data_IF_016991299825
#
_entry.id   IF_016991299825
#
_cell.length_a   1.000
_cell.length_b   1.000
_cell.length_c   1.000
_cell.angle_alpha   90.00
_cell.angle_beta   90.00
_cell.angle_gamma   90.00
#
_symmetry.space_group_name_H-M   'P 1'
#
loop_
_entity.id
_entity.type
_entity.pdbx_description
1 polymer ?
#
# COMPACT_ATOMS: atom_id res chain seq x y z
N UNK A 1 7.08 13.51 26.91
CA UNK A 1 7.38 12.76 26.23
C UNK A 1 6.27 11.79 25.50
N UNK A 2 6.02 11.78 24.24
CA UNK A 2 4.94 11.38 23.95
C UNK A 2 4.77 9.97 23.79
N UNK A 3 3.70 9.24 24.12
CA UNK A 3 3.58 7.66 23.70
C UNK A 3 2.49 7.66 23.00
N UNK A 4 3.00 7.06 21.99
CA UNK A 4 1.91 6.81 20.54
C UNK A 4 1.85 5.21 20.14
N UNK A 5 1.08 4.69 19.86
CA UNK A 5 0.99 3.21 19.11
C UNK A 5 0.16 3.24 17.84
N UNK A 6 1.17 3.52 16.88
CA UNK A 6 1.14 3.44 15.28
C UNK A 6 0.80 2.13 14.65
N UNK A 7 -0.15 1.96 13.85
CA UNK A 7 -0.51 1.05 13.25
C UNK A 7 0.06 1.15 11.52
N UNK A 8 0.37 0.18 11.19
CA UNK A 8 0.82 0.16 10.07
C UNK A 8 -0.22 0.22 8.80
N UNK A 9 0.51 1.11 7.93
CA UNK A 9 -0.68 1.77 7.08
C UNK A 9 -0.77 0.75 6.13
N UNK A 10 -0.75 -0.19 5.73
CA UNK A 10 -0.94 -1.56 4.94
C UNK A 10 -2.05 -2.59 6.17
N UNK A 11 -1.90 -2.30 7.13
CA UNK A 11 -3.27 -3.01 8.01
C UNK A 11 -4.11 -2.26 8.27
N UNK A 12 -4.39 -0.92 7.88
CA UNK A 12 -5.67 -0.07 8.05
C UNK A 12 -6.89 -0.46 7.37
N UNK A 13 -6.58 -1.02 6.04
CA UNK A 13 -7.87 -2.12 5.67
C UNK A 13 -8.45 -2.92 6.15
N UNK A 14 -7.34 -4.38 6.71
CA UNK A 14 -7.75 -5.40 7.29
C UNK A 14 -8.99 -4.99 9.09
N UNK A 15 -8.03 -4.04 9.38
CA UNK A 15 -8.55 -3.64 10.53
C UNK A 15 -10.11 -3.01 10.56
N UNK A 16 -9.83 -2.08 9.32
CA UNK A 16 -11.46 -1.29 9.32
C UNK A 16 -12.66 -2.31 8.89
N UNK A 17 -12.08 -3.15 7.84
CA UNK A 17 -13.14 -4.21 7.65
C UNK A 17 -13.93 -5.25 8.98
N UNK A 18 -13.22 -4.83 10.04
CA UNK A 18 -13.74 -5.65 11.33
C UNK A 18 -14.25 -4.86 12.23
N UNK A 19 -14.18 -3.51 11.87
CA UNK A 19 -15.14 -3.12 13.06
C UNK A 19 -16.43 -2.97 12.69
N UNK A 20 -17.02 -3.86 13.89
CA UNK A 20 -18.77 -3.70 14.06
C UNK A 20 -19.63 -2.76 14.08
N UNK A 21 -19.04 -1.65 14.08
CA UNK A 21 -19.73 -0.52 13.68
C UNK A 21 -19.08 0.65 13.05
N UNK A 22 -18.84 1.02 11.83
CA UNK A 22 -17.54 2.01 11.31
C UNK A 22 -18.01 3.35 11.24
N UNK A 23 -19.24 3.88 11.89
CA UNK A 23 -19.58 5.27 11.99
C UNK A 23 -19.36 5.46 13.72
N UNK A 24 -19.16 4.22 14.36
CA UNK A 24 -18.68 4.58 16.18
C UNK A 24 -17.86 3.43 16.62
N UNK A 25 -16.29 4.02 15.33
CA UNK A 25 -15.61 2.86 16.26
C UNK A 25 -14.65 2.54 17.69
N UNK A 26 -14.97 1.55 18.17
CA UNK A 26 -14.82 1.11 19.77
C UNK A 26 -13.19 1.67 19.72
N UNK A 27 -11.99 1.61 18.60
CA UNK A 27 -11.09 2.09 18.80
C UNK A 27 -10.80 3.28 17.86
N UNK A 28 -9.82 4.02 18.46
CA UNK A 28 -9.20 4.97 17.66
C UNK A 28 -7.58 4.94 17.20
N UNK A 29 -7.27 5.23 16.53
CA UNK A 29 -5.57 4.71 16.15
C UNK A 29 -4.82 5.51 15.75
N UNK A 30 -3.31 5.72 15.99
CA UNK A 30 -2.34 6.82 15.41
C UNK A 30 -2.00 6.67 14.57
N UNK A 31 -1.59 7.71 13.40
CA UNK A 31 -0.73 7.11 12.34
C UNK A 31 0.35 8.20 12.41
N UNK A 32 1.34 7.39 11.33
CA UNK A 32 2.68 7.89 10.99
C UNK A 32 2.66 8.56 9.54
N UNK A 33 3.07 9.53 9.07
CA UNK A 33 3.47 9.50 7.37
C UNK A 33 3.80 10.49 6.49
N UNK A 34 4.30 10.18 5.39
CA UNK A 34 4.67 12.08 4.85
C UNK A 34 3.49 12.49 4.10
N UNK A 35 2.96 13.73 4.73
CA UNK A 35 2.29 14.63 4.17
C UNK A 35 2.48 14.49 2.40
N UNK A 36 1.23 14.24 1.67
CA UNK A 36 1.27 14.43 -0.09
C UNK A 36 -0.30 15.22 -0.20
N UNK A 37 -0.01 15.84 -1.28
CA UNK A 37 -1.34 16.41 -1.87
C UNK A 37 -2.20 17.10 -0.92
N UNK A 38 -1.73 18.11 -0.26
CA UNK A 38 -1.87 19.14 0.97
C UNK A 38 -3.01 20.08 0.51
N UNK A 39 -4.30 20.06 0.69
CA UNK A 39 -5.15 20.99 -0.03
C UNK A 39 -5.33 22.57 1.19
N UNK A 40 -5.79 23.58 0.75
CA UNK A 40 -5.95 24.29 1.44
C UNK A 40 -7.47 24.27 1.98
N UNK A 41 -7.37 24.68 3.61
CA UNK A 41 -8.79 24.74 4.37
C UNK A 41 -9.91 25.66 3.43
N UNK A 42 -10.91 24.64 3.62
CA UNK A 42 -12.10 24.80 3.00
C UNK A 42 -13.04 24.97 3.84
N UNK A 43 -14.06 26.48 3.89
CA UNK A 43 -15.70 25.82 4.49
C UNK A 43 -16.54 25.00 3.99
N UNK A 44 -17.24 24.23 4.53
CA UNK A 44 -18.29 23.39 3.73
C UNK A 44 -19.40 23.07 4.57
N UNK A 45 -20.53 23.16 4.21
CA UNK A 45 -21.68 23.06 4.88
C UNK A 45 -22.27 21.86 5.13
N UNK A 46 -22.26 21.29 6.38
CA UNK A 46 -22.78 20.35 7.22
C UNK A 46 -24.00 19.89 7.46
N UNK A 47 -24.86 18.51 7.66
CA UNK A 47 -26.01 19.12 8.42
C UNK A 47 -25.69 19.46 9.63
N UNK A 48 -24.60 19.66 10.50
CA UNK A 48 -24.30 20.09 12.02
C UNK A 48 -23.93 21.67 11.35
N UNK A 49 -24.10 22.06 10.87
CA UNK A 49 -24.03 23.61 10.40
C UNK A 49 -22.38 23.87 9.35
N UNK A 50 -21.50 24.98 9.19
CA UNK A 50 -20.51 24.71 8.81
C UNK A 50 -19.38 24.70 9.65
N UNK A 51 -18.58 24.23 8.80
CA UNK A 51 -17.26 23.61 9.14
C UNK A 51 -16.18 23.79 8.33
N UNK A 52 -14.81 24.26 8.69
CA UNK A 52 -13.67 23.87 8.26
C UNK A 52 -13.38 22.69 8.33
N UNK A 53 -12.83 22.12 6.84
CA UNK A 53 -12.03 21.08 6.13
C UNK A 53 -10.68 20.87 5.35
N UNK A 54 -9.58 20.21 5.67
CA UNK A 54 -8.53 19.91 5.17
C UNK A 54 -7.95 18.55 5.26
N UNK A 55 -7.87 18.91 3.88
CA UNK A 55 -7.57 17.00 3.07
C UNK A 55 -6.06 16.85 2.78
N UNK A 56 -5.77 16.04 3.16
CA UNK A 56 -4.19 15.49 2.70
C UNK A 56 -4.15 13.95 2.20
N UNK A 57 -3.16 13.38 1.59
CA UNK A 57 -2.57 11.85 1.75
C UNK A 57 -1.52 12.11 2.70
N UNK A 58 -1.60 10.72 3.32
CA UNK A 58 -0.45 10.29 4.46
C UNK A 58 0.06 8.96 3.55
N UNK A 59 1.44 8.89 3.65
CA UNK A 59 2.02 7.69 2.76
C UNK A 59 3.25 6.97 3.31
N UNK A 60 3.95 6.38 3.57
CA UNK A 60 4.62 5.59 4.15
C UNK A 60 5.94 5.04 2.92
N UNK A 61 5.35 6.19 2.08
CA UNK A 61 6.03 5.45 0.70
C UNK A 61 5.57 4.06 -0.05
N UNK A 62 4.49 3.71 0.38
CA UNK A 62 4.21 2.05 -0.27
C UNK A 62 2.60 2.22 -0.44
N UNK A 63 2.21 2.90 0.43
CA UNK A 63 1.17 2.84 0.87
C UNK A 63 0.23 4.22 1.25
N UNK A 64 -0.74 4.81 0.57
CA UNK A 64 -0.91 6.36 0.90
C UNK A 64 -2.59 6.44 0.96
N UNK A 65 -3.45 7.19 1.61
CA UNK A 65 -4.46 6.91 2.15
C UNK A 65 -5.41 8.76 2.65
N UNK A 66 -6.35 8.92 2.15
CA UNK A 66 -6.73 9.92 2.38
C UNK A 66 -7.15 10.66 3.99
N UNK A 67 -6.90 11.35 4.31
CA UNK A 67 -7.18 12.03 5.80
C UNK A 67 -7.77 13.43 5.89
N UNK A 68 -8.63 13.68 6.32
CA UNK A 68 -9.99 14.67 6.24
C UNK A 68 -10.00 15.26 7.97
N UNK A 69 -9.30 16.35 7.80
CA UNK A 69 -9.41 17.12 9.80
C UNK A 69 -10.59 18.01 9.42
N UNK A 70 -11.03 18.33 10.25
CA UNK A 70 -12.13 19.15 11.10
C UNK A 70 -12.01 19.97 11.74
N UNK A 71 -13.05 21.02 11.88
CA UNK A 71 -13.44 22.06 12.38
C UNK A 71 -12.03 23.05 12.48
N UNK A 72 -12.14 23.55 14.23
CA UNK A 72 -10.80 24.35 14.69
C UNK A 72 -9.53 23.56 14.00
N UNK A 73 -9.24 22.66 14.49
CA UNK A 73 -8.42 21.53 14.00
C UNK A 73 -7.95 21.58 12.51
N UNK A 74 -8.73 22.15 12.11
CA UNK A 74 -8.16 21.79 10.49
C UNK A 74 -7.33 23.23 10.24
N UNK A 75 -7.91 24.75 10.77
CA UNK A 75 -7.33 25.83 10.49
C UNK A 75 -6.14 25.63 10.73
N UNK A 76 -6.03 24.74 12.24
CA UNK A 76 -4.71 25.41 13.01
C UNK A 76 -3.95 24.49 12.29
N UNK A 77 -4.12 23.19 11.43
CA UNK A 77 -2.89 22.42 10.39
C UNK A 77 -3.02 23.20 9.55
N UNK A 78 -3.48 23.86 9.19
CA UNK A 78 -3.31 24.49 7.50
C UNK A 78 -2.32 25.63 8.03
N UNK A 79 -2.36 26.89 8.96
CA UNK A 79 -1.06 27.62 9.53
C UNK A 79 -0.56 26.98 9.93
N UNK A 80 -0.13 25.46 10.74
CA UNK A 80 1.12 24.79 10.84
C UNK A 80 1.91 24.51 9.49
N UNK A 81 1.16 23.61 8.40
CA UNK A 81 1.51 23.39 7.55
C UNK A 81 2.41 24.32 6.66
N UNK A 82 2.03 26.01 6.54
CA UNK A 82 2.27 27.05 5.96
C UNK A 82 3.69 27.11 6.69
N UNK A 83 3.96 27.27 8.01
CA UNK A 83 4.81 27.67 8.89
C UNK A 83 6.32 26.24 8.23
N UNK A 84 5.57 25.13 7.92
CA UNK A 84 7.34 24.03 7.55
C UNK A 84 8.05 24.60 6.23
N UNK A 85 9.32 24.12 6.50
CA UNK A 85 10.19 24.64 5.99
C UNK A 85 11.04 22.96 5.13
N UNK A 86 10.52 22.38 6.06
CA UNK A 86 11.48 20.50 5.81
C UNK A 86 10.81 19.87 5.11
N UNK A 87 11.45 19.30 4.03
CA UNK A 87 10.94 18.24 3.00
C UNK A 87 11.48 16.97 3.74
N UNK A 88 10.84 15.83 3.28
CA UNK A 88 9.54 15.71 3.45
C UNK A 88 8.91 16.40 4.82
N UNK A 89 7.69 16.23 5.03
CA UNK A 89 7.12 17.12 5.94
C UNK A 89 6.33 15.77 6.58
N UNK A 90 6.34 15.54 7.51
CA UNK A 90 6.27 14.46 8.44
C UNK A 90 4.68 14.56 9.75
N UNK A 91 3.85 13.87 9.24
CA UNK A 91 2.36 14.22 9.89
C UNK A 91 2.25 12.93 10.83
N UNK A 92 2.40 12.97 12.21
CA UNK A 92 1.51 12.40 13.10
C UNK A 92 0.21 12.39 13.62
N UNK A 93 -0.96 11.73 13.29
CA UNK A 93 -2.26 12.22 13.13
C UNK A 93 -2.97 11.31 14.45
N UNK A 94 -3.05 11.61 15.30
CA UNK A 94 -3.91 10.86 17.04
C UNK A 94 -4.97 10.61 16.61
N UNK A 95 -5.39 9.52 17.38
CA UNK A 95 -6.72 8.75 17.62
C UNK A 95 -7.88 8.95 16.32
N UNK A 96 -7.60 8.95 15.33
CA UNK A 96 -8.49 8.77 14.08
C UNK A 96 -9.14 7.96 14.18
N UNK A 97 -10.37 8.17 13.47
CA UNK A 97 -11.49 7.11 12.90
C UNK A 97 -11.06 7.08 11.63
N UNK A 98 -11.60 6.22 11.08
CA UNK A 98 -11.23 4.90 9.85
C UNK A 98 -12.38 4.36 9.14
N UNK A 99 -12.74 4.43 8.27
CA UNK A 99 -13.99 4.15 7.26
C UNK A 99 -13.47 3.80 5.70
N UNK A 100 -14.29 2.61 5.34
CA UNK A 100 -14.01 2.35 4.32
C UNK A 100 -15.39 2.98 3.48
N UNK A 101 -14.68 4.10 2.26
CA UNK A 101 -15.51 4.42 1.65
C UNK A 101 -15.04 4.30 -0.16
N UNK A 102 -15.71 3.76 -0.61
CA UNK A 102 -15.56 3.24 -2.51
C UNK A 102 -14.45 2.27 -2.22
N UNK A 103 -14.00 1.17 -0.93
CA UNK A 103 -12.72 0.69 -0.80
C UNK A 103 -11.48 0.63 -1.36
N UNK A 104 -11.76 2.39 -0.28
CA UNK A 104 -10.36 3.05 -0.35
C UNK A 104 -10.57 3.38 1.77
N UNK A 105 -9.62 3.09 2.40
CA UNK A 105 -9.66 3.72 3.47
C UNK A 105 -9.24 5.35 3.91
N UNK A 106 -10.67 5.76 4.62
CA UNK A 106 -10.85 6.99 4.66
C UNK A 106 -10.83 7.30 5.94
N UNK A 107 -9.60 8.03 6.51
CA UNK A 107 -9.46 8.66 7.62
C UNK A 107 -9.83 10.21 8.36
N UNK A 108 -10.33 10.33 9.08
CA UNK A 108 -10.74 11.26 9.54
C UNK A 108 -10.68 11.32 11.22
N UNK A 109 -10.52 12.80 11.39
CA UNK A 109 -10.19 13.04 12.97
C UNK A 109 -11.27 13.20 14.05
N UNK A 110 -11.06 12.79 15.14
CA UNK A 110 -12.12 13.16 15.90
C UNK A 110 -12.05 14.28 16.84
N UNK A 111 -12.98 15.05 18.06
CA UNK A 111 -12.58 16.11 18.23
C UNK A 111 -11.43 16.08 19.60
N UNK A 112 -10.81 14.57 19.98
CA UNK A 112 -9.73 14.48 20.49
C UNK A 112 -8.33 14.17 19.89
N UNK A 113 -8.72 14.28 18.40
CA UNK A 113 -7.00 14.26 17.66
C UNK A 113 -6.90 15.03 17.91
N UNK A 114 -5.04 15.09 17.65
CA UNK A 114 -3.97 15.81 17.80
C UNK A 114 -3.34 15.60 16.48
N UNK A 115 -2.93 16.77 15.73
CA UNK A 115 -1.91 16.33 14.70
C UNK A 115 -0.40 17.34 14.79
N UNK A 116 0.63 16.78 14.80
CA UNK A 116 1.90 16.87 14.86
C UNK A 116 2.45 17.03 13.71
N UNK A 117 3.14 17.90 12.85
CA UNK A 117 3.74 18.35 12.11
C UNK A 117 5.48 17.76 11.76
N UNK A 118 6.13 17.48 11.56
CA UNK A 118 7.67 17.51 12.06
C UNK A 118 8.04 16.85 13.49
N UNK A 119 7.61 16.27 14.49
CA UNK A 119 7.81 16.30 15.31
C UNK A 119 9.30 16.06 16.03
N UNK A 120 9.81 16.84 16.86
CA UNK A 120 11.23 16.14 16.76
C UNK A 120 10.92 14.95 18.56
N UNK A 121 10.47 14.01 17.64
CA UNK A 121 10.42 12.59 18.34
C UNK A 121 11.30 11.26 17.55
N UNK A 122 11.55 10.23 18.27
CA UNK A 122 11.89 9.13 17.93
C UNK A 122 11.76 9.29 16.60
N UNK A 123 10.43 8.61 16.70
CA UNK A 123 9.53 7.80 15.60
C UNK A 123 9.60 8.61 14.38
N UNK A 124 9.44 9.84 14.27
CA UNK A 124 9.88 10.62 12.79
C UNK A 124 11.06 10.56 12.37
N UNK A 125 12.14 10.52 13.46
CA UNK A 125 13.18 10.68 13.08
C UNK A 125 13.96 9.29 12.30
N UNK A 126 13.50 8.26 12.76
CA UNK A 126 13.40 7.07 12.07
C UNK A 126 12.89 6.60 11.11
N UNK A 127 11.62 7.51 10.61
CA UNK A 127 10.42 7.47 9.51
C UNK A 127 11.69 8.15 8.38
N UNK A 128 12.09 9.44 8.78
CA UNK A 128 13.26 9.34 7.81
C UNK A 128 14.46 9.46 7.64
N UNK A 129 15.03 8.82 8.38
CA UNK A 129 16.07 7.77 7.75
C UNK A 129 15.70 6.38 6.73
N UNK A 130 14.64 5.72 7.13
CA UNK A 130 13.63 4.74 6.30
C UNK A 130 13.11 5.68 4.91
N UNK A 131 13.23 6.89 5.10
CA UNK A 131 12.43 7.52 3.66
C UNK A 131 13.93 7.60 2.68
N UNK A 132 15.13 8.22 3.52
CA UNK A 132 16.29 8.31 2.48
C UNK A 132 16.92 7.05 2.41
N UNK A 133 16.94 6.04 3.03
CA UNK A 133 17.44 4.73 2.46
C UNK A 133 16.44 4.12 1.57
N UNK A 134 15.31 4.15 1.46
CA UNK A 134 14.26 3.82 0.00
C UNK A 134 14.18 4.66 -0.88
N UNK A 135 15.12 5.84 -0.95
CA UNK A 135 15.37 6.83 -1.75
C UNK A 135 13.85 7.41 -2.29
N UNK A 136 12.96 7.76 -1.14
CA UNK A 136 11.59 8.49 -1.33
C UNK A 136 12.54 9.79 -2.12
N UNK A 137 11.31 10.47 -3.01
CA UNK A 137 11.28 11.51 -3.46
C UNK A 137 9.67 11.85 -3.43
N UNK A 138 9.61 13.23 -2.83
CA UNK A 138 8.55 13.83 -2.46
C UNK A 138 8.19 14.32 -4.11
N UNK A 139 6.70 13.67 -4.42
CA UNK A 139 6.48 13.74 -5.96
C UNK A 139 6.46 15.52 -6.08
N UNK A 140 6.34 16.26 -7.34
CA UNK A 140 6.86 17.58 -7.29
C UNK A 140 4.84 17.63 -7.88
N UNK A 141 4.55 18.82 -7.22
CA UNK A 141 3.11 19.09 -7.61
C UNK A 141 2.58 19.18 -8.79
N UNK A 142 1.94 17.81 -9.03
CA UNK A 142 1.57 16.91 -10.62
C UNK A 142 0.30 18.03 -10.20
N UNK A 143 -0.17 18.72 -11.35
CA UNK A 143 -1.84 19.61 -11.35
C UNK A 143 -2.47 17.77 -11.55
N UNK A 144 -3.76 17.68 -10.84
CA UNK A 144 -4.71 16.70 -10.68
C UNK A 144 -4.81 15.90 -11.97
N UNK A 145 -3.87 15.03 -11.91
CA UNK A 145 -3.61 14.17 -13.30
C UNK A 145 -5.04 12.76 -12.11
N UNK A 146 -6.25 12.80 -12.56
CA UNK A 146 -7.27 11.89 -12.64
C UNK A 146 -6.14 10.40 -12.14
N UNK A 147 -5.66 10.27 -11.31
CA UNK A 147 -5.26 8.79 -10.79
C UNK A 147 -6.19 7.67 -11.83
N UNK A 148 -6.06 6.59 -12.55
CA UNK A 148 -7.05 5.95 -12.82
C UNK A 148 -7.70 5.01 -11.53
N UNK A 149 -9.10 5.59 -11.35
CA UNK A 149 -9.86 5.35 -10.95
C UNK A 149 -9.67 3.44 -10.83
N UNK A 150 -8.57 3.14 -9.33
CA UNK A 150 -8.72 1.50 -9.37
C UNK A 150 -10.52 1.43 -8.71
N UNK A 151 -11.21 0.51 -9.61
CA UNK A 151 -11.95 0.00 -9.37
C UNK A 151 -11.84 -1.37 -8.49
N UNK A 152 -12.42 -1.17 -7.40
CA UNK A 152 -12.33 -2.27 -6.12
C UNK A 152 -13.07 -3.55 -7.34
N UNK A 153 -11.56 -4.41 -7.52
CA UNK A 153 -11.37 -5.70 -7.29
C UNK A 153 -11.37 -6.66 -6.44
N UNK A 154 -13.05 -6.47 -6.34
CA UNK A 154 -13.94 -7.84 -5.98
C UNK A 154 -13.31 -9.17 -6.12
N UNK A 155 -12.54 -9.58 -5.12
CA UNK A 155 -11.79 -10.58 -5.10
C UNK A 155 -12.72 -11.89 -4.43
N UNK A 156 -12.97 -12.40 -5.71
CA UNK A 156 -14.09 -13.42 -6.68
C UNK A 156 -13.21 -14.68 -6.21
N UNK A 157 -13.52 -15.82 -5.57
CA UNK A 157 -13.42 -16.85 -5.53
C UNK A 157 -13.79 -17.44 -6.27
N UNK A 158 -13.08 -17.68 -7.95
CA UNK A 158 -13.50 -18.48 -9.15
C UNK A 158 -12.34 -19.34 -9.37
N UNK A 159 -13.20 -20.77 -9.78
CA UNK A 159 -12.72 -21.75 -10.49
C UNK A 159 -12.24 -21.46 -11.81
N UNK A 160 -10.75 -21.98 -12.03
CA UNK A 160 -9.74 -21.96 -13.41
C UNK A 160 -10.47 -21.79 -14.46
N UNK A 161 -11.84 -22.45 -15.01
CA UNK A 161 -12.94 -22.65 -15.87
C UNK A 161 -13.60 -21.38 -15.91
N UNK A 162 -14.20 -20.54 -14.93
CA UNK A 162 -14.83 -19.39 -15.07
C UNK A 162 -13.94 -18.15 -14.90
N UNK A 163 -12.65 -18.21 -15.05
CA UNK A 163 -11.94 -17.11 -15.35
C UNK A 163 -11.55 -17.25 -17.19
N UNK A 164 -11.99 -18.55 -17.70
CA UNK A 164 -11.74 -18.71 -19.08
C UNK A 164 -12.90 -17.90 -20.02
N UNK A 165 -13.49 -17.18 -19.76
CA UNK A 165 -15.04 -17.16 -20.49
C UNK A 165 -15.38 -15.45 -21.10
N UNK A 166 -14.37 -14.78 -19.92
CA UNK A 166 -15.11 -12.78 -19.96
C UNK A 166 -13.96 -12.66 -20.80
N UNK A 167 -13.42 -12.20 -21.90
CA UNK A 167 -13.05 -10.85 -22.59
C UNK A 167 -13.51 -10.64 -23.98
N UNK A 168 -13.61 -9.18 -24.13
CA UNK A 168 -14.05 -8.84 -25.49
C UNK A 168 -14.47 -7.06 -25.15
N UNK A 169 -13.08 -6.62 -25.75
CA UNK A 169 -13.09 -5.31 -26.62
C UNK A 169 -12.88 -4.17 -26.40
N UNK A 170 -12.14 -3.22 -26.14
CA UNK A 170 -10.97 -2.32 -27.17
C UNK A 170 -10.61 -1.15 -26.66
N UNK A 171 -9.08 -0.36 -27.27
CA UNK A 171 -8.42 0.75 -26.79
C UNK A 171 -7.96 0.81 -25.62
N UNK A 172 -6.99 1.83 -26.20
CA UNK A 172 -5.60 2.58 -25.00
C UNK A 172 -4.63 3.31 -25.98
N UNK A 173 -4.24 4.40 -26.02
CA UNK A 173 -3.33 4.68 -24.93
C UNK A 173 -2.56 6.58 -25.02
N UNK A 174 -2.39 7.25 -23.41
CA UNK A 174 -0.96 7.95 -23.81
C UNK A 174 -0.31 7.60 -22.94
N UNK A 175 1.47 7.55 -22.54
CA UNK A 175 2.13 7.13 -22.01
C UNK A 175 2.36 7.59 -20.73
N UNK A 176 3.21 7.21 -20.08
CA UNK A 176 4.62 8.10 -19.34
C UNK A 176 5.43 7.08 -19.19
N UNK A 177 7.11 7.57 -18.46
CA UNK A 177 8.22 6.85 -18.77
C UNK A 177 8.34 6.33 -17.05
N UNK A 178 9.66 5.50 -16.66
CA UNK A 178 10.07 5.58 -15.25
C UNK A 178 11.66 5.22 -15.67
N UNK A 179 12.36 6.02 -14.83
CA UNK A 179 13.73 5.72 -14.46
C UNK A 179 14.06 4.45 -13.20
N UNK A 180 14.99 4.04 -13.80
CA UNK A 180 15.45 2.61 -12.99
C UNK A 180 16.57 3.29 -12.03
N UNK A 181 16.24 1.72 -11.59
CA UNK A 181 17.58 1.73 -10.02
C UNK A 181 17.90 0.16 -9.76
N UNK A 182 18.67 -0.16 -9.84
CA UNK A 182 18.81 -1.62 -9.77
C UNK A 182 18.96 -2.71 -8.47
N UNK A 183 17.64 -2.68 -8.05
CA UNK A 183 17.51 -3.45 -7.12
C UNK A 183 17.48 -4.79 -7.38
N UNK A 184 17.92 -5.79 -6.76
CA UNK A 184 17.80 -7.38 -6.89
C UNK A 184 16.47 -8.02 -7.15
N UNK A 185 15.47 -7.87 -7.36
CA UNK A 185 14.12 -8.67 -7.03
C UNK A 185 14.21 -9.88 -7.50
N UNK A 186 13.53 -10.90 -6.89
CA UNK A 186 12.43 -12.49 -7.15
C UNK A 186 11.69 -11.63 -8.32
N UNK A 187 12.05 -12.93 -9.48
CA UNK A 187 11.25 -13.21 -10.20
C UNK A 187 11.16 -14.51 -10.23
N UNK A 188 10.44 -15.52 -9.76
CA UNK A 188 10.46 -17.19 -9.54
C UNK A 188 9.39 -17.02 -10.39
N UNK A 189 9.62 -18.26 -11.03
CA UNK A 189 7.99 -19.18 -12.10
C UNK A 189 8.23 -20.45 -11.37
N UNK A 190 6.83 -20.60 -11.10
CA UNK A 190 6.41 -21.86 -10.21
C UNK A 190 5.62 -22.44 -11.26
N UNK A 191 5.46 -23.62 -11.27
CA UNK A 191 4.12 -24.56 -11.43
C UNK A 191 3.69 -25.19 -10.57
N UNK A 192 2.23 -24.94 -11.00
CA UNK A 192 1.00 -25.34 -9.46
C UNK A 192 0.15 -25.38 -10.09
N UNK A 193 -0.21 -27.27 -10.13
CA UNK A 193 -1.63 -27.82 -10.49
C UNK A 193 -2.70 -28.01 -9.62
N UNK A 194 -3.81 -27.89 -9.82
CA UNK A 194 -4.93 -28.31 -8.94
C UNK A 194 -5.45 -29.47 -9.80
N UNK A 195 -6.95 -29.79 -9.14
CA UNK A 195 -7.48 -31.04 -9.66
C UNK A 195 -8.05 -31.05 -11.16
N UNK A 196 -7.99 -29.76 -11.97
CA UNK A 196 -8.26 -29.54 -12.82
C UNK A 196 -7.02 -29.51 -14.10
N UNK A 197 -6.60 -28.13 -13.50
CA UNK A 197 -5.36 -28.01 -14.51
C UNK A 197 -3.80 -27.27 -14.11
N UNK A 198 -3.00 -27.33 -14.62
CA UNK A 198 -1.24 -27.13 -14.18
C UNK A 198 -1.12 -25.28 -15.05
N UNK A 199 -1.14 -24.66 -14.03
CA UNK A 199 -0.49 -23.02 -14.58
C UNK A 199 1.00 -22.57 -14.05
N UNK A 200 1.15 -22.08 -14.63
CA UNK A 200 2.43 -20.83 -14.55
C UNK A 200 2.17 -19.63 -13.76
N UNK A 201 2.92 -19.90 -12.80
CA UNK A 201 2.58 -18.65 -11.81
C UNK A 201 4.15 -18.03 -11.57
N UNK A 202 3.97 -16.45 -11.63
CA UNK A 202 5.45 -16.12 -11.47
C UNK A 202 5.36 -15.40 -10.14
N UNK A 203 6.30 -15.34 -9.54
CA UNK A 203 5.83 -14.85 -7.48
C UNK A 203 6.79 -13.82 -7.70
N UNK A 204 6.38 -12.45 -7.47
CA UNK A 204 7.37 -11.55 -7.38
C UNK A 204 7.80 -11.33 -6.03
N UNK A 205 8.36 -10.51 -5.52
CA UNK A 205 9.40 -9.85 -4.04
C UNK A 205 8.35 -10.29 -3.32
N UNK A 206 7.11 -10.03 -2.99
CA UNK A 206 6.30 -9.81 -1.64
C UNK A 206 6.02 -11.63 -1.34
N UNK A 207 5.25 -12.05 -2.78
CA UNK A 207 5.38 -13.83 -2.55
C UNK A 207 6.55 -14.45 -2.48
N UNK A 208 7.43 -14.25 -3.07
CA UNK A 208 8.35 -14.81 -3.10
C UNK A 208 9.33 -15.27 -1.43
N UNK A 209 9.09 -13.72 -1.19
CA UNK A 209 9.91 -13.56 0.23
C UNK A 209 8.97 -14.36 1.37
N UNK A 210 7.31 -14.22 1.49
CA UNK A 210 6.53 -14.92 2.28
C UNK A 210 6.37 -16.69 1.72
N UNK A 211 6.84 -17.07 0.44
CA UNK A 211 6.96 -18.40 0.48
C UNK A 211 8.32 -19.00 1.03
N UNK A 212 9.62 -18.10 0.94
CA UNK A 212 10.58 -18.53 1.11
C UNK A 212 11.44 -18.37 2.06
N UNK A 213 10.57 -17.27 2.75
CA UNK A 213 10.80 -16.64 4.17
C UNK A 213 12.51 -15.62 4.24
N UNK A 214 13.13 -15.46 3.27
CA UNK A 214 14.19 -15.18 3.07
C UNK A 214 14.00 -13.92 1.56
N UNK A 215 14.48 -12.94 1.66
CA UNK A 215 14.96 -11.56 0.67
C UNK A 215 15.82 -12.19 -0.53
N UNK A 216 15.45 -11.80 -1.73
CA UNK A 216 16.54 -11.91 -2.88
C UNK A 216 18.58 -11.42 -2.51
N UNK A 217 18.02 -10.76 -2.09
CA UNK A 217 19.58 -10.29 -1.21
C UNK A 217 20.47 -10.78 -0.22
N UNK A 218 19.34 -11.89 0.77
CA UNK A 218 20.07 -12.68 1.57
C UNK A 218 20.48 -13.67 0.94
N UNK A 219 19.34 -14.36 -0.12
CA UNK A 219 19.95 -15.81 -0.35
C UNK A 219 21.07 -15.64 -1.67
N UNK A 220 21.21 -14.57 -2.19
CA UNK A 220 22.35 -14.05 -2.68
C UNK A 220 23.90 -13.94 -2.35
N UNK A 221 23.56 -13.48 -1.01
CA UNK A 221 24.66 -13.39 0.19
C UNK A 221 24.92 -15.01 0.38
N UNK A 222 24.04 -15.50 0.88
CA UNK A 222 24.29 -16.93 1.15
C UNK A 222 24.59 -17.78 -0.27
N UNK A 223 24.22 -17.63 -1.31
CA UNK A 223 25.13 -18.04 -2.58
C UNK A 223 26.36 -17.86 -2.25
N UNK A 224 26.91 -16.88 -2.40
CA UNK A 224 28.50 -16.48 -2.27
C UNK A 224 29.01 -17.21 -0.92
N UNK A 225 28.85 -17.91 0.25
CA UNK A 225 29.37 -18.58 1.15
C UNK A 225 29.25 -19.73 1.03
N UNK A 226 28.34 -21.03 -0.12
CA UNK A 226 27.95 -21.69 -0.37
C UNK A 226 29.05 -22.67 -1.57
N UNK A 227 29.58 -21.72 -2.12
CA UNK A 227 30.48 -21.90 -3.66
C UNK A 227 29.42 -22.10 -4.60
N UNK A 228 29.87 -22.56 -5.51
CA UNK A 228 29.27 -22.70 -7.04
C UNK A 228 28.61 -23.71 -7.20
N UNK A 229 27.17 -24.08 -6.35
CA UNK A 229 26.45 -25.33 -6.43
C UNK A 229 25.31 -24.36 -7.62
N UNK A 230 25.38 -25.66 -8.97
CA UNK A 230 24.21 -25.43 -9.82
C UNK A 230 22.89 -25.23 -9.18
N UNK A 231 22.90 -26.44 -8.10
CA UNK A 231 21.65 -26.50 -7.88
C UNK A 231 20.35 -24.87 -6.76
N UNK A 232 19.38 -25.05 -7.21
CA UNK A 232 18.72 -24.59 -6.53
C UNK A 232 18.85 -24.16 -5.06
N UNK A 233 18.53 -23.01 -4.35
CA UNK A 233 19.16 -22.99 -2.83
C UNK A 233 18.16 -23.91 -2.67
N UNK A 234 18.09 -24.43 -1.01
CA UNK A 234 17.17 -25.59 -0.33
C UNK A 234 15.95 -24.64 -0.10
N UNK A 235 15.71 -23.37 0.53
CA UNK A 235 14.45 -22.50 0.53
C UNK A 235 13.94 -22.61 -0.45
N UNK A 236 14.41 -22.70 -1.88
CA UNK A 236 13.34 -22.74 -2.59
C UNK A 236 12.67 -23.70 -3.33
N UNK A 237 13.44 -25.18 -2.84
CA UNK A 237 13.54 -26.77 -2.74
C UNK A 237 12.08 -27.05 -2.14
N UNK A 238 12.26 -26.15 -0.90
CA UNK A 238 11.54 -26.51 0.23
C UNK A 238 9.70 -25.86 0.35
N UNK A 239 9.80 -25.00 -1.00
CA UNK A 239 8.29 -24.66 -1.44
C UNK A 239 7.47 -25.94 -2.36
N UNK A 240 8.18 -26.50 -2.94
CA UNK A 240 7.80 -27.67 -4.08
C UNK A 240 7.16 -28.99 -3.08
N UNK A 241 6.02 -29.25 -3.58
CA UNK A 241 5.15 -29.90 -2.70
C UNK A 241 4.32 -29.34 -1.35
N UNK A 242 4.54 -28.06 -0.99
CA UNK A 242 3.17 -27.47 -0.81
C UNK A 242 2.27 -27.08 -0.82
N UNK A 243 1.09 -26.85 -0.21
CA UNK A 243 -0.07 -26.28 -0.73
C UNK A 243 0.16 -24.90 -0.43
N UNK A 244 -0.54 -24.16 -1.12
CA UNK A 244 -0.48 -22.68 -1.14
C UNK A 244 -1.22 -21.78 -1.57
N UNK A 245 -1.91 -20.94 -0.92
CA UNK A 245 -2.87 -20.23 -1.56
C UNK A 245 -2.14 -19.08 -2.38
N UNK A 246 -2.18 -18.48 -3.48
CA UNK A 246 -2.04 -17.57 -4.18
C UNK A 246 -3.12 -16.35 -4.44
N UNK A 247 -2.86 -15.30 -4.07
CA UNK A 247 -3.43 -13.92 -4.80
C UNK A 247 -2.93 -13.54 -5.81
N UNK A 248 -3.66 -13.71 -7.23
CA UNK A 248 -3.33 -13.15 -8.16
C UNK A 248 -3.84 -11.88 -8.99
N UNK A 249 -2.70 -11.13 -9.56
CA UNK A 249 -2.96 -9.69 -9.96
C UNK A 249 -3.38 -10.40 -11.28
N UNK A 250 -4.31 -10.31 -11.79
CA UNK A 250 -4.54 -10.43 -13.66
C UNK A 250 -4.29 -8.98 -14.19
N UNK A 251 -3.58 -9.34 -15.05
CA UNK A 251 -2.64 -8.32 -15.97
C UNK A 251 -3.86 -7.90 -17.61
N UNK A 252 -3.38 -7.00 -18.33
CA UNK A 252 -3.87 -6.65 -19.59
C UNK A 252 -3.19 -8.00 -20.46
N UNK A 253 -1.95 -8.45 -20.15
CA UNK A 253 -1.21 -9.59 -20.61
C UNK A 253 -2.21 -11.02 -20.56
N UNK A 254 -2.80 -10.93 -19.41
CA UNK A 254 -3.25 -12.33 -18.94
C UNK A 254 -4.84 -12.20 -20.17
N UNK A 255 -5.46 -10.95 -19.74
CA UNK A 255 -6.83 -10.58 -20.39
C UNK A 255 -6.47 -10.63 -21.73
N UNK A 256 -5.41 -10.37 -22.79
CA UNK A 256 -5.68 -9.88 -23.87
C UNK A 256 -4.77 -10.69 -24.54
N UNK A 257 -3.98 -11.40 -24.13
CA UNK A 257 -2.94 -12.12 -25.19
C UNK A 257 -3.08 -13.75 -25.24
N UNK A 258 -4.34 -14.04 -23.78
CA UNK A 258 -4.36 -15.41 -23.08
C UNK A 258 -3.51 -15.79 -22.82
N UNK A 259 -2.40 -14.99 -21.90
CA UNK A 259 -1.38 -15.76 -21.48
C UNK A 259 -1.44 -16.68 -19.56
N UNK A 260 -1.41 -17.44 -20.05
CA UNK A 260 -1.55 -18.15 -19.24
C UNK A 260 -0.22 -18.58 -18.34
N UNK A 261 0.29 -16.93 -17.90
CA UNK A 261 1.56 -17.14 -16.86
C UNK A 261 0.77 -15.50 -16.48
N UNK A 262 0.37 -16.33 -14.68
CA UNK A 262 -0.22 -15.13 -13.73
C UNK A 262 0.76 -14.67 -13.01
N UNK A 263 1.17 -13.12 -12.79
CA UNK A 263 1.68 -12.88 -11.95
C UNK A 263 0.56 -12.75 -10.26
N UNK A 264 1.82 -13.34 -9.07
CA UNK A 264 1.41 -13.69 -7.86
C UNK A 264 1.55 -12.41 -7.31
N UNK A 265 0.27 -11.75 -6.38
CA UNK A 265 0.72 -10.62 -5.59
C UNK A 265 1.45 -10.92 -3.79
N UNK A 266 0.73 -11.76 -3.85
CA UNK A 266 0.41 -12.73 -2.33
C UNK A 266 0.58 -14.09 -2.55
N UNK A 267 1.30 -14.71 -1.88
CA UNK A 267 0.83 -16.03 -1.10
C UNK A 267 0.95 -16.58 0.15
N UNK A 268 -0.07 -17.17 0.68
CA UNK A 268 -0.58 -17.78 1.83
C UNK A 268 0.46 -19.28 1.92
N UNK A 269 0.85 -19.87 2.79
CA UNK A 269 1.21 -20.97 2.93
C UNK A 269 0.74 -21.24 4.30
#
# INVERSE_FOLDING_TARGET
>A
MHKFEFVDLSELFGIVSNYENPDAPEFSTDIIGVVEDFENVKLIKTMFGERNIVKFRITDGRYSHKVSVWGKLAITTDELHSKMKETPIIAIVTSCKMKISRSSVQISTLPSSKIFLNLDDECVAAMRIMLEDEGYKVPENVEPTQLPIFEPQVIQTITLKELSEKTNTEELKVLKIELYIEKKRFKIVVLAEDATEAFNFILKDRAAKRAIGFTATKLIANKKKDGENTAYPAEITAIVGKELTFTIQINDDNILLNSKIFTVIDAMI
#
